data_IF_256314687633
#
_entry.id   IF_256314687633
#
_cell.length_a   1.000
_cell.length_b   1.000
_cell.length_c   1.000
_cell.angle_alpha   90.00
_cell.angle_beta   90.00
_cell.angle_gamma   90.00
#
_symmetry.space_group_name_H-M   'P 1'
#
loop_
_entity.id
_entity.type
_entity.pdbx_description
1 polymer ?
#
# COMPACT_ATOMS: atom_id res chain seq x y z
N UNK A 1 -18.54 -11.37 15.06
CA UNK A 1 -18.67 -10.34 15.67
C UNK A 1 -17.34 -9.76 14.64
N UNK A 2 -17.68 -8.50 13.32
CA UNK A 2 -15.80 -8.41 12.31
C UNK A 2 -15.70 -7.36 13.64
N UNK A 3 -14.30 -6.88 13.13
CA UNK A 3 -12.98 -5.73 13.99
C UNK A 3 -13.43 -4.40 12.64
N UNK A 4 -13.41 -3.21 13.23
CA UNK A 4 -13.54 -2.55 12.58
C UNK A 4 -12.11 -1.53 13.16
N UNK A 5 -10.87 -1.50 11.72
CA UNK A 5 -9.78 -0.27 12.06
C UNK A 5 -9.77 0.50 10.98
N UNK A 6 -9.64 1.83 11.34
CA UNK A 6 -9.47 2.35 10.36
C UNK A 6 -8.29 3.26 10.65
N UNK A 7 -7.42 3.44 9.10
CA UNK A 7 -6.19 4.45 9.56
C UNK A 7 -6.62 5.46 8.90
N UNK A 8 -6.82 6.71 9.40
CA UNK A 8 -6.32 7.88 9.09
C UNK A 8 -5.15 8.67 8.88
N UNK A 9 -4.73 8.49 7.51
CA UNK A 9 -3.57 9.47 7.24
C UNK A 9 -3.98 10.67 6.72
N UNK A 10 -3.20 11.89 7.41
CA UNK A 10 -3.50 13.41 7.34
C UNK A 10 -2.52 13.80 6.83
N UNK A 11 -2.48 15.45 7.36
CA UNK A 11 -1.36 16.46 7.11
C UNK A 11 -0.34 15.55 6.49
N UNK A 12 0.28 16.00 5.25
CA UNK A 12 2.36 15.76 5.16
C UNK A 12 2.04 15.01 3.90
N UNK A 13 3.10 14.76 3.68
CA UNK A 13 3.20 14.36 1.77
C UNK A 13 4.75 12.94 2.32
N UNK A 14 5.17 12.78 1.00
CA UNK A 14 6.04 11.68 1.10
C UNK A 14 7.62 12.27 1.31
N UNK A 15 7.55 13.68 1.23
CA UNK A 15 9.00 14.27 1.41
C UNK A 15 9.50 14.73 2.85
N UNK A 16 7.45 14.98 3.67
CA UNK A 16 7.53 15.15 5.00
C UNK A 16 7.40 13.79 6.24
N UNK A 17 6.55 13.32 5.65
CA UNK A 17 5.67 11.87 6.46
C UNK A 17 4.86 12.43 6.49
N UNK A 18 3.95 11.78 7.17
CA UNK A 18 1.87 11.60 7.32
C UNK A 18 2.45 11.57 8.52
N UNK A 19 1.30 12.37 9.18
CA UNK A 19 0.55 11.96 10.44
C UNK A 19 -0.52 10.45 10.47
N UNK A 20 -0.71 9.74 11.25
CA UNK A 20 -1.83 8.83 11.19
C UNK A 20 -1.89 8.63 12.46
N UNK A 21 -3.73 8.39 11.98
CA UNK A 21 -4.29 8.32 13.37
C UNK A 21 -4.93 6.89 12.84
N UNK A 22 -5.18 5.77 14.08
CA UNK A 22 -5.70 4.46 14.24
C UNK A 22 -6.65 5.07 14.93
N UNK A 23 -7.91 4.55 14.42
CA UNK A 23 -9.22 4.08 15.27
C UNK A 23 -9.67 2.86 14.74
N UNK A 24 -9.94 2.04 16.31
CA UNK A 24 -10.44 0.76 16.19
C UNK A 24 -11.92 0.49 17.12
N UNK A 25 -12.90 -0.04 16.50
CA UNK A 25 -13.83 -0.55 17.57
C UNK A 25 -14.66 -2.19 16.82
N UNK A 26 -15.40 -2.33 17.39
CA UNK A 26 -16.51 -3.42 16.69
C UNK A 26 -16.89 -3.19 15.75
N UNK A 27 -17.59 -3.82 14.28
CA UNK A 27 -18.12 -3.31 13.28
C UNK A 27 -20.15 -3.08 13.78
N UNK A 28 -20.20 -1.53 13.43
CA UNK A 28 -21.02 -1.06 13.69
C UNK A 28 -21.54 -0.33 15.28
N UNK A 29 -20.49 -0.23 16.09
CA UNK A 29 -20.19 0.65 16.70
C UNK A 29 -19.18 1.72 16.96
N UNK A 30 -19.46 2.04 18.02
CA UNK A 30 -18.79 3.54 18.24
C UNK A 30 -16.94 2.85 18.73
N UNK A 31 -15.91 3.63 18.39
CA UNK A 31 -14.42 3.07 18.40
C UNK A 31 -14.16 3.37 19.87
N UNK A 32 -13.68 2.54 20.33
CA UNK A 32 -13.23 2.19 21.68
C UNK A 32 -11.95 2.36 21.40
N UNK A 33 -11.17 2.93 20.76
CA UNK A 33 -9.50 3.30 21.03
C UNK A 33 -9.10 3.96 19.64
N UNK A 34 -8.65 5.02 19.61
CA UNK A 34 -7.91 6.50 19.34
C UNK A 34 -7.15 6.37 19.28
N UNK A 35 -5.75 6.23 18.88
CA UNK A 35 -4.09 6.63 18.56
C UNK A 35 -3.43 7.17 17.38
N UNK A 36 -2.52 8.33 17.93
CA UNK A 36 -2.13 8.99 16.91
C UNK A 36 -0.64 8.59 16.85
N UNK A 37 0.17 8.24 15.84
CA UNK A 37 1.30 8.30 15.00
C UNK A 37 1.81 8.82 13.70
N UNK A 38 2.96 7.96 13.51
CA UNK A 38 3.45 9.25 12.24
C UNK A 38 4.54 7.85 11.27
N UNK A 39 3.97 8.52 9.79
CA UNK A 39 5.02 7.45 9.18
C UNK A 39 5.72 8.43 8.56
N UNK A 40 7.03 8.37 8.35
CA UNK A 40 8.38 9.37 7.93
C UNK A 40 8.31 9.54 6.50
N UNK A 41 9.00 9.95 6.42
CA UNK A 41 9.66 10.86 4.77
C UNK A 41 9.36 9.48 3.92
N UNK A 42 9.23 8.89 2.73
CA UNK A 42 9.59 7.81 2.13
C UNK A 42 9.18 8.80 0.32
N UNK A 43 10.07 9.30 -0.30
CA UNK A 43 10.11 10.17 -1.27
C UNK A 43 9.97 9.06 -2.22
N UNK A 44 10.93 8.02 -2.22
CA UNK A 44 11.17 7.15 -3.07
C UNK A 44 9.95 6.33 -3.91
N UNK A 45 9.00 5.56 -2.79
CA UNK A 45 7.66 5.22 -2.97
C UNK A 45 7.07 5.69 -4.11
N UNK A 46 7.32 6.73 -4.64
CA UNK A 46 6.69 7.19 -5.62
C UNK A 46 7.16 6.67 -7.07
N UNK A 47 8.52 6.33 -7.20
CA UNK A 47 9.01 6.23 -8.16
C UNK A 47 9.23 4.54 -8.18
N UNK A 48 9.18 3.96 -7.25
CA UNK A 48 8.63 2.39 -7.36
C UNK A 48 7.12 2.29 -7.88
N UNK A 49 6.99 2.77 -6.96
CA UNK A 49 5.16 2.61 -7.78
C UNK A 49 5.08 2.99 -9.94
N UNK A 50 5.84 4.23 -9.81
CA UNK A 50 5.89 4.57 -11.08
C UNK A 50 6.28 3.75 -12.08
N UNK A 51 7.85 3.44 -11.88
CA UNK A 51 8.38 2.07 -12.34
C UNK A 51 7.70 0.65 -12.53
N UNK A 52 6.89 0.47 -11.38
CA UNK A 52 5.76 -0.78 -11.38
C UNK A 52 4.71 -0.69 -12.41
N UNK A 53 4.15 0.27 -12.30
CA UNK A 53 3.14 0.73 -13.81
C UNK A 53 3.41 1.10 -14.97
N UNK A 54 4.74 1.22 -15.19
CA UNK A 54 5.37 1.62 -16.55
C UNK A 54 5.71 0.31 -17.04
N UNK A 55 6.48 -0.58 -15.97
CA UNK A 55 6.74 -2.54 -16.37
C UNK A 55 5.16 -3.25 -16.56
N UNK A 56 4.39 -2.78 -16.01
CA UNK A 56 2.75 -3.32 -16.15
C UNK A 56 2.23 -2.65 -17.43
N UNK A 57 2.13 -1.80 -17.81
CA UNK A 57 1.77 -0.99 -18.97
C UNK A 57 2.92 -1.64 -19.87
N UNK A 58 3.86 -1.71 -20.45
CA UNK A 58 5.18 -2.79 -21.05
C UNK A 58 4.57 -3.88 -21.38
N UNK A 59 3.65 -4.60 -20.43
CA UNK A 59 3.03 -5.83 -20.85
C UNK A 59 2.70 -6.21 -21.89
N UNK A 60 1.81 -5.24 -22.91
CA UNK A 60 1.04 -5.15 -23.65
C UNK A 60 -0.26 -5.49 -22.95
N UNK A 61 -0.86 -5.38 -21.76
CA UNK A 61 -1.91 -5.99 -21.76
C UNK A 61 -2.81 -5.37 -22.21
N UNK A 62 -3.31 -5.49 -23.27
CA UNK A 62 -3.82 -4.46 -24.52
C UNK A 62 -5.11 -3.84 -24.20
N UNK A 63 -4.62 -2.61 -24.01
CA UNK A 63 -5.72 -1.17 -24.19
C UNK A 63 -6.59 -2.11 -25.42
N UNK A 64 -8.22 -1.86 -24.74
CA UNK A 64 -9.16 -2.08 -26.34
C UNK A 64 -9.07 -1.77 -27.25
N UNK A 65 -8.02 -0.81 -28.22
CA UNK A 65 -7.25 -1.11 -29.42
C UNK A 65 -6.16 -2.17 -29.86
N UNK A 66 -6.34 -2.68 -30.88
CA UNK A 66 -5.49 -3.38 -31.13
C UNK A 66 -4.56 -1.90 -31.86
N UNK A 67 -3.25 -2.86 -32.12
CA UNK A 67 -2.20 -2.33 -32.37
C UNK A 67 -1.79 -3.20 -34.03
N UNK A 68 -1.83 -2.77 -34.73
CA UNK A 68 -1.03 -3.44 -35.69
C UNK A 68 -0.03 -3.83 -35.42
N UNK A 69 0.08 -5.15 -35.66
CA UNK A 69 1.28 -6.23 -35.73
C UNK A 69 2.71 -6.05 -36.13
N UNK A 70 3.30 -4.93 -35.98
CA UNK A 70 4.78 -4.34 -36.66
C UNK A 70 5.62 -3.26 -35.35
N UNK A 71 5.73 -3.89 -34.20
CA UNK A 71 6.96 -3.60 -33.21
C UNK A 71 6.94 -4.79 -32.43
N UNK A 72 7.35 -6.15 -33.09
CA UNK A 72 7.64 -6.66 -31.64
C UNK A 72 9.36 -6.53 -31.85
N UNK A 73 9.83 -5.71 -31.04
CA UNK A 73 11.15 -5.75 -30.42
C UNK A 73 11.41 -6.84 -29.82
N UNK A 74 12.47 -7.54 -30.16
CA UNK A 74 12.89 -8.75 -29.63
C UNK A 74 13.53 -9.21 -27.68
N UNK A 75 12.93 -8.17 -27.32
CA UNK A 75 12.22 -8.47 -25.87
C UNK A 75 11.58 -9.65 -25.65
N UNK A 76 11.72 -10.81 -25.16
CA UNK A 76 10.73 -11.82 -24.66
C UNK A 76 9.87 -11.52 -24.15
N UNK A 77 8.52 -11.81 -24.15
CA UNK A 77 7.22 -11.65 -23.16
C UNK A 77 7.73 -12.24 -21.74
N UNK A 78 8.09 -13.07 -21.70
CA UNK A 78 9.02 -13.55 -20.54
C UNK A 78 9.72 -12.52 -19.78
N UNK A 79 11.13 -12.32 -20.17
CA UNK A 79 12.05 -10.91 -19.60
C UNK A 79 10.86 -9.57 -19.19
N UNK A 80 9.79 -9.18 -19.83
CA UNK A 80 8.81 -8.48 -19.44
C UNK A 80 7.90 -8.45 -18.35
N UNK A 81 7.73 -10.15 -18.01
CA UNK A 81 6.69 -10.17 -17.73
C UNK A 81 7.78 -10.61 -15.66
N UNK A 82 8.65 -10.85 -15.89
CA UNK A 82 9.97 -11.11 -15.05
C UNK A 82 10.44 -9.72 -14.21
N UNK A 83 10.31 -8.69 -15.41
CA UNK A 83 10.51 -7.45 -14.69
C UNK A 83 9.70 -6.58 -14.12
N UNK A 84 8.17 -7.14 -14.55
CA UNK A 84 7.02 -6.64 -13.88
C UNK A 84 6.52 -7.19 -12.54
N UNK A 85 7.28 -8.49 -12.47
CA UNK A 85 6.89 -9.05 -10.95
C UNK A 85 8.21 -8.63 -10.26
N UNK A 86 9.73 -8.26 -10.52
CA UNK A 86 10.73 -7.68 -10.00
C UNK A 86 10.15 -6.46 -9.47
N UNK A 87 9.84 -5.34 -10.11
CA UNK A 87 9.00 -4.17 -9.65
C UNK A 87 7.77 -3.80 -8.77
N UNK A 88 7.16 -5.23 -8.95
CA UNK A 88 5.99 -5.55 -8.20
C UNK A 88 6.70 -6.03 -6.45
N UNK A 89 7.76 -6.56 -6.62
CA UNK A 89 8.34 -7.17 -5.30
C UNK A 89 9.33 -5.76 -4.86
N UNK A 90 9.60 -5.11 -5.47
CA UNK A 90 10.54 -4.21 -5.26
C UNK A 90 9.44 -3.12 -4.26
N UNK A 91 8.39 -2.51 -4.85
CA UNK A 91 7.61 -1.79 -4.64
C UNK A 91 6.91 -2.08 -3.13
N UNK A 92 6.72 -3.41 -3.32
CA UNK A 92 6.02 -4.28 -1.53
C UNK A 92 7.24 -4.12 -0.63
N UNK A 93 8.16 -4.73 -1.23
CA UNK A 93 9.36 -4.39 0.01
C UNK A 93 9.65 -3.29 0.53
N UNK A 94 9.28 -1.97 -0.52
CA UNK A 94 9.88 -0.81 -0.09
C UNK A 94 8.61 0.05 1.08
N UNK A 95 7.22 -0.56 0.45
CA UNK A 95 6.09 -0.27 1.08
C UNK A 95 6.26 -0.80 2.59
N UNK A 96 6.40 -1.77 2.57
CA UNK A 96 6.28 -2.37 4.06
C UNK A 96 7.35 -1.74 4.90
N UNK A 97 8.69 -1.79 4.24
CA UNK A 97 9.53 -1.17 5.10
C UNK A 97 9.29 -0.05 5.28
N UNK A 98 8.56 1.15 4.78
CA UNK A 98 8.11 2.26 4.95
C UNK A 98 7.22 1.80 6.47
N UNK A 99 6.13 1.20 6.47
CA UNK A 99 5.58 0.72 7.76
C UNK A 99 5.97 0.01 8.81
N UNK A 100 7.10 -0.59 8.46
CA UNK A 100 7.62 -1.07 9.77
C UNK A 100 8.88 -0.12 10.39
N UNK A 101 8.67 1.44 10.12
CA UNK A 101 9.21 2.22 10.59
C UNK A 101 9.18 2.59 11.92
N UNK A 102 9.97 3.05 13.12
CA UNK A 102 10.00 3.13 14.32
C UNK A 102 8.53 4.15 14.76
N UNK A 103 8.59 5.20 13.92
CA UNK A 103 7.66 6.27 14.07
C UNK A 103 6.12 5.66 13.80
N UNK A 104 5.97 4.72 13.08
CA UNK A 104 4.82 3.85 12.69
C UNK A 104 4.61 2.49 14.17
N UNK A 105 5.65 2.37 14.32
CA UNK A 105 5.40 0.73 15.29
C UNK A 105 4.68 0.95 16.66
N UNK A 106 4.17 2.07 17.35
CA UNK A 106 3.11 2.34 18.21
C UNK A 106 1.74 2.33 17.33
N UNK A 107 1.40 2.19 16.59
CA UNK A 107 -0.11 2.35 15.61
C UNK A 107 0.39 0.37 15.62
N UNK A 108 1.18 -0.16 14.96
CA UNK A 108 1.17 -1.55 14.80
C UNK A 108 0.83 -2.37 15.96
N UNK A 109 1.74 -2.09 17.14
CA UNK A 109 1.90 -2.79 18.12
C UNK A 109 -0.05 -2.83 18.68
N UNK A 110 -0.33 -1.50 18.91
CA UNK A 110 -1.92 -1.31 19.18
C UNK A 110 -3.09 -2.25 18.19
N UNK A 111 -2.27 -2.09 16.99
CA UNK A 111 -3.01 -3.10 16.21
C UNK A 111 -2.94 -4.56 16.55
N UNK A 112 -1.83 -5.24 16.47
CA UNK A 112 -1.72 -6.59 17.44
C UNK A 112 -1.92 -6.67 18.37
N UNK A 113 -1.91 -6.09 19.52
CA UNK A 113 -2.64 -6.06 20.68
C UNK A 113 -4.52 -6.45 20.28
N UNK A 114 -5.25 -5.46 19.60
CA UNK A 114 -5.98 -5.63 19.55
C UNK A 114 -7.10 -6.66 18.83
N UNK A 115 -5.94 -7.44 17.56
CA UNK A 115 -6.51 -8.48 16.88
C UNK A 115 -6.06 -9.53 17.15
N UNK A 116 -6.83 -10.50 17.09
CA UNK A 116 -6.77 -12.02 17.29
C UNK A 116 -6.72 -12.63 15.77
N UNK A 117 -5.62 -14.06 15.80
CA UNK A 117 -6.29 -14.26 14.09
C UNK A 117 -7.41 -15.05 13.83
N UNK A 118 -7.95 -14.84 14.67
CA UNK A 118 -9.75 -15.76 14.48
C UNK A 118 -10.63 -14.53 14.16
N UNK A 119 -10.14 -12.95 14.21
CA UNK A 119 -11.39 -12.10 13.79
C UNK A 119 -11.19 -11.89 12.51
N UNK A 120 -12.38 -11.62 11.90
CA UNK A 120 -12.72 -11.01 10.42
C UNK A 120 -12.32 -9.26 10.90
N UNK A 121 -11.56 -8.80 9.93
CA UNK A 121 -11.13 -7.25 10.23
C UNK A 121 -11.48 -6.80 9.00
N UNK A 122 -11.92 -5.99 9.02
CA UNK A 122 -12.00 -4.85 8.15
C UNK A 122 -11.33 -3.67 8.22
N UNK A 123 -10.27 -3.52 7.11
CA UNK A 123 -9.59 -2.01 6.89
C UNK A 123 -9.98 -1.28 6.38
N UNK A 124 -10.00 0.13 7.16
CA UNK A 124 -10.17 1.30 6.02
C UNK A 124 -9.16 2.11 5.86
N UNK A 125 -8.66 2.54 4.80
CA UNK A 125 -7.80 3.54 4.66
C UNK A 125 -8.32 4.67 4.03
N UNK A 126 -7.92 5.98 5.49
CA UNK A 126 -9.02 7.12 4.98
C UNK A 126 -7.83 8.23 4.89
N UNK A 127 -7.70 8.85 3.57
CA UNK A 127 -6.67 9.45 2.96
C UNK A 127 -7.01 10.72 2.21
N UNK A 128 -6.81 11.75 1.72
CA UNK A 128 -7.46 12.86 0.49
C UNK A 128 -6.45 12.51 -0.33
N UNK A 129 -4.89 11.97 0.26
CA UNK A 129 -3.60 12.43 -0.69
C UNK A 129 -4.02 10.81 -1.75
N UNK A 130 -4.35 10.94 -2.91
CA UNK A 130 -4.48 10.31 -4.21
C UNK A 130 -3.47 9.10 -4.03
N UNK A 131 -2.02 9.39 -4.10
CA UNK A 131 -0.67 8.83 -3.92
C UNK A 131 -0.89 7.56 -3.19
N UNK A 132 -1.12 7.94 -1.73
CA UNK A 132 -2.07 6.81 -0.75
C UNK A 132 -2.88 5.54 -1.39
N UNK A 133 -3.49 6.28 -1.77
CA UNK A 133 -4.61 5.25 -2.16
C UNK A 133 -4.07 4.36 -3.30
N UNK A 134 -3.44 4.46 -3.98
CA UNK A 134 -2.64 3.71 -4.94
C UNK A 134 -2.01 2.37 -4.54
N UNK A 135 -0.99 3.05 -3.28
CA UNK A 135 -0.36 1.97 -2.74
C UNK A 135 -1.08 0.55 -2.47
N UNK A 136 -0.02 -0.54 -2.01
CA UNK A 136 -0.63 -1.91 -2.58
C UNK A 136 -0.94 -2.55 -0.74
N UNK A 137 -2.12 -1.60 0.08
CA UNK A 137 -2.31 -2.03 1.48
C UNK A 137 -3.02 -3.16 1.76
N UNK A 138 -3.14 -3.72 0.62
CA UNK A 138 -3.84 -5.58 0.59
C UNK A 138 -2.34 -6.63 0.56
N UNK A 139 -1.03 -5.85 0.73
CA UNK A 139 0.17 -6.29 0.81
C UNK A 139 0.89 -6.20 2.02
N UNK A 140 0.06 -5.30 2.70
CA UNK A 140 0.53 -4.97 4.41
C UNK A 140 0.80 -6.10 5.10
N UNK A 141 2.51 -6.51 5.02
CA UNK A 141 2.75 -7.35 5.88
C UNK A 141 2.66 -6.95 7.78
N UNK A 142 1.68 -7.20 8.29
CA UNK A 142 1.03 -7.20 9.68
C UNK A 142 2.19 -7.73 10.57
N UNK A 143 2.65 -8.77 9.77
CA UNK A 143 3.77 -9.73 10.38
C UNK A 143 5.16 -9.90 11.15
#
# INVERSE_FOLDING_TARGET
MGKLVILKLGDGNFEQGFTVTLQMGEDGQLFSLEITGRLPPAPEIRQYYSGWVQSYEGLGLRSRLERPAAQITNVSLKSLKEDCLNAAQVLRMRFNRWLRSESFEPIREKLLEQLIPADEIRLIIQTENIWLRKLPWHLWDLC
#
